data_IF_990462522443
#
_entry.id   IF_990462522443
#
_cell.length_a   1.000
_cell.length_b   1.000
_cell.length_c   1.000
_cell.angle_alpha   90.00
_cell.angle_beta   90.00
_cell.angle_gamma   90.00
#
_symmetry.space_group_name_H-M   'P 1'
#
loop_
_entity.id
_entity.type
_entity.pdbx_description
1 polymer ?
#
# COMPACT_ATOMS: atom_id res chain seq x y z
N UNK A 1 -3.97 -3.79 22.36
CA UNK A 1 -4.43 -3.72 20.98
C UNK A 1 -3.03 -3.57 19.96
N UNK A 2 -2.97 -5.00 19.45
CA UNK A 2 -2.39 -4.91 18.19
C UNK A 2 -2.80 -3.72 16.66
N UNK A 3 -1.72 -2.74 16.82
CA UNK A 3 -2.44 -1.94 15.91
C UNK A 3 -1.54 -2.58 14.29
N UNK A 4 -2.82 -3.15 13.83
CA UNK A 4 -2.06 -3.39 12.17
C UNK A 4 -1.72 -2.37 11.25
N UNK A 5 -1.05 -2.63 10.40
CA UNK A 5 -0.39 -1.56 9.51
C UNK A 5 -1.72 -0.92 9.16
N UNK A 6 -1.67 0.46 8.52
CA UNK A 6 -2.59 0.85 7.67
C UNK A 6 -2.29 1.07 6.39
N UNK A 7 -2.77 0.44 5.38
CA UNK A 7 -2.63 0.30 4.17
C UNK A 7 -4.10 1.17 3.23
N UNK A 8 -2.93 2.30 2.80
CA UNK A 8 -3.88 3.50 2.02
C UNK A 8 -3.36 3.26 0.33
N UNK A 9 -4.50 3.67 -0.29
CA UNK A 9 -4.08 3.61 -2.24
C UNK A 9 -4.12 4.81 -2.43
N UNK A 10 -3.24 5.53 -2.86
CA UNK A 10 -3.67 6.93 -4.05
C UNK A 10 -2.78 6.49 -5.40
N UNK A 11 -3.65 7.00 -6.15
CA UNK A 11 -3.52 7.08 -7.83
C UNK A 11 -2.87 8.41 -7.79
N UNK A 12 -1.87 8.26 -8.96
CA UNK A 12 -1.55 9.61 -8.98
C UNK A 12 -2.07 9.69 -10.59
N UNK A 13 -1.76 11.31 -11.37
CA UNK A 13 -2.62 11.43 -12.90
C UNK A 13 -2.81 10.55 -13.64
N UNK A 14 -1.43 9.75 -13.70
CA UNK A 14 -1.01 8.75 -14.39
C UNK A 14 -1.62 7.70 -14.31
N UNK A 15 -2.51 7.17 -12.98
CA UNK A 15 -3.30 6.07 -12.80
C UNK A 15 -2.04 5.26 -12.30
N UNK A 16 -1.02 5.29 -11.65
CA UNK A 16 -0.19 4.27 -11.02
C UNK A 16 -0.35 4.53 -9.29
N UNK A 17 -0.81 3.31 -9.53
CA UNK A 17 -1.06 3.26 -7.68
C UNK A 17 0.29 3.47 -7.15
N UNK A 18 0.09 4.09 -5.72
CA UNK A 18 1.10 4.10 -4.63
C UNK A 18 0.31 4.10 -3.41
N UNK A 19 1.20 2.49 -2.39
CA UNK A 19 0.85 1.78 -0.96
C UNK A 19 1.36 3.27 -0.35
N UNK A 20 0.68 3.53 0.66
CA UNK A 20 1.12 4.55 1.79
C UNK A 20 0.61 3.58 3.49
N UNK A 21 1.54 3.62 3.55
CA UNK A 21 1.98 2.27 4.71
C UNK A 21 2.07 3.37 5.69
N UNK A 22 1.16 3.43 7.01
CA UNK A 22 1.77 4.39 8.23
C UNK A 22 1.94 3.04 9.44
N UNK A 23 3.15 3.51 9.43
CA UNK A 23 3.65 2.72 10.60
C UNK A 23 3.04 3.15 12.21
N UNK A 24 3.62 2.65 13.56
CA UNK A 24 2.44 2.99 14.79
C UNK A 24 3.82 4.07 15.12
N UNK A 25 5.18 4.06 14.44
CA UNK A 25 5.68 5.78 15.17
C UNK A 25 5.48 6.66 13.92
N UNK A 26 4.18 6.77 14.01
CA UNK A 26 3.75 8.11 13.07
C UNK A 26 4.25 8.30 11.70
N UNK A 27 5.09 7.40 11.18
CA UNK A 27 5.99 7.79 9.89
C UNK A 27 5.33 6.63 9.19
N UNK A 28 4.74 7.43 7.56
CA UNK A 28 4.48 7.10 6.65
C UNK A 28 5.40 6.25 5.62
N UNK A 29 5.19 5.29 4.44
CA UNK A 29 6.24 5.11 3.71
C UNK A 29 5.42 4.34 2.30
N UNK A 30 5.48 5.48 1.27
CA UNK A 30 5.05 5.39 0.15
C UNK A 30 5.91 3.85 -0.77
N UNK A 31 5.33 3.24 -1.25
CA UNK A 31 5.84 2.45 -2.43
C UNK A 31 4.66 2.07 -3.51
N UNK A 32 5.57 2.02 -4.78
CA UNK A 32 4.99 1.62 -6.19
C UNK A 32 3.95 0.16 -5.89
N UNK A 33 2.61 0.14 -5.63
CA UNK A 33 1.71 -1.12 -5.42
C UNK A 33 2.51 -2.14 -6.86
N UNK A 34 2.71 -1.63 -8.17
CA UNK A 34 3.44 -2.93 -9.12
C UNK A 34 5.17 -2.86 -8.33
N UNK A 35 5.50 -2.82 -8.05
CA UNK A 35 7.29 -2.92 -7.48
C UNK A 35 6.64 -3.71 -6.20
N UNK A 36 5.67 -4.02 -5.50
CA UNK A 36 5.64 -4.56 -4.49
C UNK A 36 5.17 -6.27 -4.52
N UNK A 37 5.76 -6.88 -3.77
CA UNK A 37 5.68 -8.29 -3.72
C UNK A 37 5.24 -8.79 -2.54
N UNK A 38 4.55 -10.06 -2.75
CA UNK A 38 4.04 -10.78 -1.65
C UNK A 38 5.27 -10.92 -1.06
N UNK A 39 5.50 -11.02 0.60
CA UNK A 39 6.59 -11.34 1.38
C UNK A 39 7.97 -10.13 1.12
N UNK A 40 7.44 -9.40 1.05
CA UNK A 40 8.61 -8.10 0.64
C UNK A 40 8.49 -7.14 2.33
N UNK A 41 9.75 -7.37 2.60
CA UNK A 41 9.61 -6.83 3.91
C UNK A 41 10.01 -5.61 3.97
N UNK A 42 8.89 -4.61 4.31
CA UNK A 42 9.25 -3.02 4.26
C UNK A 42 9.63 -2.36 5.45
N UNK A 43 10.72 -1.47 5.53
CA UNK A 43 11.68 -1.09 6.70
C UNK A 43 10.83 0.48 7.03
N UNK A 44 10.05 0.48 8.11
CA UNK A 44 10.21 2.10 8.75
C UNK A 44 11.00 2.72 8.90
N UNK A 45 11.52 3.76 8.92
CA UNK A 45 12.86 4.84 9.17
C UNK A 45 12.69 4.94 10.73
N UNK A 46 11.58 4.30 11.37
CA UNK A 46 12.09 4.06 12.50
C UNK A 46 12.82 2.72 13.41
N UNK A 47 13.18 1.95 12.11
CA UNK A 47 13.80 0.25 12.40
C UNK A 47 12.77 -0.58 12.66
N UNK A 48 11.14 -0.49 12.19
CA UNK A 48 10.35 -1.58 12.20
C UNK A 48 9.90 -1.87 11.21
N UNK A 49 10.44 -3.45 11.06
CA UNK A 49 9.78 -4.51 9.70
C UNK A 49 8.21 -4.80 9.73
N UNK A 50 7.29 -4.06 8.61
CA UNK A 50 6.26 -4.02 7.88
C UNK A 50 5.96 -4.99 7.06
N UNK A 51 5.31 -6.23 7.47
CA UNK A 51 4.96 -7.05 6.40
C UNK A 51 3.71 -7.10 5.83
N UNK A 52 3.78 -7.16 4.56
CA UNK A 52 2.68 -6.85 3.84
C UNK A 52 2.40 -8.42 2.81
N UNK A 53 1.51 -9.06 3.89
CA UNK A 53 1.01 -10.29 3.51
C UNK A 53 0.25 -10.27 2.31
N UNK A 54 0.10 -11.29 1.09
CA UNK A 54 -0.22 -11.59 -0.07
C UNK A 54 -1.59 -11.30 -0.23
N UNK A 55 -2.19 -11.26 1.18
CA UNK A 55 -3.94 -11.02 0.99
C UNK A 55 -4.23 -9.44 1.56
N UNK A 56 -3.20 -9.11 1.79
CA UNK A 56 -3.14 -7.07 1.50
C UNK A 56 -3.00 -6.81 0.43
N UNK A 57 -1.75 -7.08 0.23
CA UNK A 57 -1.57 -7.00 -1.74
C UNK A 57 -2.56 -7.29 -2.59
N UNK A 58 -3.59 -8.70 -2.65
CA UNK A 58 -5.07 -8.52 -3.80
C UNK A 58 -5.29 -7.28 -3.07
N UNK A 59 -5.57 -7.60 -2.02
CA UNK A 59 -6.44 -6.21 -1.51
C UNK A 59 -6.10 -4.94 -2.59
N UNK A 60 -4.86 -4.66 -2.06
CA UNK A 60 -4.51 -3.29 -2.18
C UNK A 60 -4.78 -3.39 -3.84
N UNK A 61 -4.52 -4.47 -4.66
CA UNK A 61 -4.41 -4.17 -6.18
C UNK A 61 -6.18 -4.23 -6.32
N UNK A 62 -7.52 -4.90 -5.54
CA UNK A 62 -8.66 -4.75 -5.88
C UNK A 62 -9.39 -3.33 -5.05
N UNK A 63 -8.58 -2.53 -4.91
CA UNK A 63 -8.91 -0.99 -3.93
C UNK A 63 -8.50 0.06 -5.72
N UNK A 64 -7.66 -0.66 -6.17
CA UNK A 64 -6.40 0.05 -7.43
C UNK A 64 -7.52 -0.25 -8.27
N UNK A 65 -8.22 -1.44 -8.66
CA UNK A 65 -8.77 -1.33 -10.06
C UNK A 65 -10.24 -0.66 -9.46
N UNK A 66 -11.08 -1.01 -8.72
CA UNK A 66 -11.85 -0.08 -8.01
C UNK A 66 -12.13 1.20 -8.17
N UNK A 67 -10.84 2.02 -8.03
CA UNK A 67 -10.66 3.52 -7.80
C UNK A 67 -10.52 3.63 -9.52
N UNK A 68 -9.61 3.19 -10.03
CA UNK A 68 -9.57 3.35 -11.74
C UNK A 68 -10.68 3.29 -12.44
N UNK A 69 -11.93 2.29 -12.40
CA UNK A 69 -13.14 2.03 -12.69
C UNK A 69 -13.87 3.27 -12.46
N UNK A 70 -14.02 3.64 -11.37
CA UNK A 70 -14.15 5.19 -10.32
C UNK A 70 -13.87 6.22 -11.19
N UNK A 71 -12.78 6.04 -12.19
CA UNK A 71 -12.38 7.65 -12.22
C UNK A 71 -12.57 7.51 -13.90
N UNK A 72 -13.17 6.31 -14.13
CA UNK A 72 -13.27 6.03 -16.16
C UNK A 72 -12.01 6.67 -16.69
N UNK A 73 -10.92 5.30 -16.32
CA UNK A 73 -9.99 5.27 -16.97
C UNK A 73 -10.27 4.33 -18.32
N UNK A 74 -10.54 5.07 -19.62
CA UNK A 74 -10.45 4.47 -20.31
C UNK A 74 -9.62 4.23 -21.64
#
# INVERSE_FOLDING_TARGET
MIKSPRFDIDLDKHYNATVVIACDCGHETRHHLASLHPDNKLSCACGADISMPAAALDMAHRQTDALKASYRVH
#
